data_IF_691339710864
#
_entry.id   IF_691339710864
#
_cell.length_a   1.000
_cell.length_b   1.000
_cell.length_c   1.000
_cell.angle_alpha   90.00
_cell.angle_beta   90.00
_cell.angle_gamma   90.00
#
_symmetry.space_group_name_H-M   'P 1'
#
loop_
_entity.id
_entity.type
_entity.pdbx_description
1 polymer ?
#
# COMPACT_ATOMS: atom_id res chain seq x y z
N UNK A 1 26.44 -6.76 -77.94
CA UNK A 1 26.55 -5.36 -77.32
C UNK A 1 26.30 -5.58 -76.25
N UNK A 2 27.26 -6.16 -75.10
CA UNK A 2 28.18 -5.44 -74.01
C UNK A 2 27.06 -5.79 -72.84
N UNK A 3 28.05 -6.65 -72.00
CA UNK A 3 29.27 -6.57 -71.18
C UNK A 3 29.39 -5.52 -70.29
N UNK A 4 30.10 -6.00 -69.17
CA UNK A 4 30.39 -4.92 -68.10
C UNK A 4 29.48 -4.62 -66.63
N UNK A 5 29.91 -5.74 -66.06
CA UNK A 5 29.84 -4.80 -64.32
C UNK A 5 29.59 -3.91 -63.69
N UNK A 6 28.87 -4.12 -63.05
CA UNK A 6 28.44 -3.26 -61.35
C UNK A 6 29.19 -4.12 -60.50
N UNK A 7 29.90 -4.15 -59.45
CA UNK A 7 30.63 -4.71 -58.44
C UNK A 7 29.98 -4.44 -57.03
N UNK A 8 30.60 -4.87 -56.05
CA UNK A 8 29.62 -4.71 -54.67
C UNK A 8 29.78 -3.15 -54.28
N UNK A 9 28.43 -3.14 -54.14
CA UNK A 9 28.50 -1.58 -53.02
C UNK A 9 29.46 -1.58 -51.61
N UNK A 10 30.02 -0.96 -50.88
CA UNK A 10 30.48 -1.15 -49.78
C UNK A 10 29.61 -1.00 -48.69
N UNK A 11 30.39 -2.27 -47.37
CA UNK A 11 30.08 -2.36 -46.44
C UNK A 11 29.95 -0.81 -45.81
N UNK A 12 29.47 -0.48 -45.18
CA UNK A 12 29.09 0.60 -43.88
C UNK A 12 28.91 -0.25 -42.82
N UNK A 13 30.25 0.02 -42.09
CA UNK A 13 30.28 -0.31 -40.57
C UNK A 13 29.82 0.95 -39.94
N UNK A 14 28.36 0.85 -39.61
CA UNK A 14 27.80 2.01 -38.44
C UNK A 14 28.45 1.08 -37.33
N UNK A 15 29.29 1.44 -36.68
CA UNK A 15 29.91 1.48 -35.66
C UNK A 15 28.58 1.49 -34.27
N UNK A 16 28.71 0.44 -33.71
CA UNK A 16 27.78 0.07 -32.04
C UNK A 16 28.07 1.54 -31.33
N UNK A 17 27.19 2.54 -31.29
CA UNK A 17 27.14 3.63 -29.95
C UNK A 17 26.97 2.64 -29.10
N UNK A 18 27.96 2.80 -27.34
CA UNK A 18 27.04 2.08 -26.37
C UNK A 18 26.07 2.28 -26.49
N UNK A 19 25.21 1.35 -25.71
CA UNK A 19 23.56 1.20 -25.14
C UNK A 19 24.26 2.29 -23.99
N UNK A 20 22.96 3.13 -23.40
CA UNK A 20 22.90 4.12 -22.38
C UNK A 20 23.26 3.12 -21.40
N UNK A 21 23.98 2.97 -20.56
CA UNK A 21 23.94 2.28 -19.30
C UNK A 21 23.68 3.26 -17.90
N UNK A 22 22.35 3.08 -17.96
CA UNK A 22 21.59 3.27 -17.04
C UNK A 22 22.08 2.84 -15.76
N UNK A 23 22.73 3.74 -14.94
CA UNK A 23 23.37 3.43 -14.04
C UNK A 23 22.23 4.05 -12.76
N UNK A 24 21.24 3.28 -12.86
CA UNK A 24 20.17 3.31 -11.28
C UNK A 24 20.53 2.35 -10.38
N UNK A 25 21.72 2.99 -9.51
CA UNK A 25 22.16 2.38 -8.57
C UNK A 25 20.83 2.18 -7.82
N UNK A 26 20.59 1.10 -7.43
CA UNK A 26 19.18 0.20 -7.01
C UNK A 26 19.03 0.75 -5.10
N UNK A 27 18.23 1.31 -5.34
CA UNK A 27 17.34 1.80 -4.28
C UNK A 27 17.02 0.92 -3.48
N UNK A 28 17.36 0.29 -2.78
CA UNK A 28 17.17 -0.68 -1.78
C UNK A 28 16.18 -0.80 -1.58
N UNK A 29 15.05 -2.28 -1.41
CA UNK A 29 13.26 -2.14 -1.14
C UNK A 29 13.12 -1.93 -0.39
N UNK A 30 12.18 -1.03 -0.04
CA UNK A 30 12.18 -0.57 1.33
C UNK A 30 11.74 -1.83 2.52
N UNK A 31 12.72 -1.25 3.29
CA UNK A 31 12.72 -2.39 4.59
C UNK A 31 11.37 -2.92 5.07
N UNK A 32 10.51 -2.27 5.25
CA UNK A 32 9.15 -2.90 5.76
C UNK A 32 8.38 -2.25 4.91
N UNK A 33 6.91 -3.69 4.89
CA UNK A 33 5.49 -3.68 3.95
C UNK A 33 4.71 -3.36 5.00
N UNK A 34 3.89 -2.54 5.50
CA UNK A 34 2.30 -2.54 5.66
C UNK A 34 1.73 -2.67 4.86
N UNK A 35 0.18 -3.32 4.95
CA UNK A 35 -0.72 -3.48 4.17
C UNK A 35 -2.49 -3.45 4.63
N UNK A 36 -3.21 -2.55 4.48
CA UNK A 36 -4.84 -2.53 5.12
C UNK A 36 -5.37 -3.22 4.02
N UNK A 37 -6.44 -4.12 4.86
CA UNK A 37 -7.07 -4.88 4.18
C UNK A 37 -8.64 -4.77 4.53
N UNK A 38 -9.92 -4.30 3.69
CA UNK A 38 -11.17 -4.74 3.73
C UNK A 38 -12.01 -5.04 2.76
N UNK A 39 -13.21 -5.33 2.44
CA UNK A 39 -13.82 -6.03 1.65
C UNK A 39 -13.86 -5.63 -0.20
N UNK A 40 -14.14 -4.31 0.08
CA UNK A 40 -14.22 -3.65 -1.57
C UNK A 40 -12.79 -2.87 -2.18
N UNK A 41 -11.73 -2.69 -1.12
CA UNK A 41 -10.64 -1.89 -1.17
C UNK A 41 -10.87 -0.34 -1.94
N UNK A 42 -12.33 0.31 -1.62
CA UNK A 42 -12.61 1.72 -1.84
C UNK A 42 -12.81 2.78 -0.92
N UNK A 43 -13.45 2.13 0.35
CA UNK A 43 -13.08 2.72 1.23
C UNK A 43 -12.27 2.77 2.55
N UNK A 44 -12.69 2.09 3.33
CA UNK A 44 -11.86 2.27 4.68
C UNK A 44 -10.51 1.73 4.59
N UNK A 45 -9.70 0.48 3.30
CA UNK A 45 -8.52 0.37 3.61
C UNK A 45 -7.31 1.48 2.66
N UNK A 46 -8.13 2.12 1.66
CA UNK A 46 -7.27 3.29 0.60
C UNK A 46 -7.40 4.65 2.08
N UNK A 47 -8.44 4.52 2.92
CA UNK A 47 -8.52 5.63 3.72
C UNK A 47 -6.95 5.40 4.91
N UNK A 48 -7.39 4.54 5.25
CA UNK A 48 -6.18 4.05 6.35
C UNK A 48 -4.61 3.79 5.36
N UNK A 49 -4.74 3.64 4.14
CA UNK A 49 -3.47 3.57 3.58
C UNK A 49 -2.83 5.40 3.22
N UNK A 50 -3.69 5.57 2.69
CA UNK A 50 -3.40 7.15 2.42
C UNK A 50 -3.00 7.98 4.04
N UNK A 51 -3.87 8.11 4.75
CA UNK A 51 -3.55 8.70 6.04
C UNK A 51 -2.29 8.18 6.74
N UNK A 52 -1.85 6.83 6.54
CA UNK A 52 -0.25 6.14 6.95
C UNK A 52 0.65 6.98 6.45
N UNK A 53 0.57 6.42 5.29
CA UNK A 53 1.42 6.72 4.30
C UNK A 53 2.22 8.31 4.30
N UNK A 54 1.00 9.18 4.13
CA UNK A 54 0.92 10.40 4.15
C UNK A 54 2.17 10.90 5.15
N UNK A 55 1.36 10.74 6.55
CA UNK A 55 2.20 10.96 7.60
C UNK A 55 3.66 10.37 7.57
N UNK A 56 3.90 8.83 7.40
CA UNK A 56 4.92 8.66 7.49
C UNK A 56 5.90 9.27 6.37
N UNK A 57 5.52 10.16 5.18
CA UNK A 57 6.47 10.99 4.32
C UNK A 57 6.89 11.86 5.21
N UNK A 58 5.66 12.58 6.16
CA UNK A 58 5.83 13.68 6.75
C UNK A 58 7.05 13.49 7.99
N UNK A 59 6.83 11.84 8.51
CA UNK A 59 8.57 11.80 9.12
C UNK A 59 9.23 11.80 8.31
N UNK A 60 9.63 11.70 6.94
CA UNK A 60 10.63 10.87 6.59
C UNK A 60 11.06 9.30 5.91
N UNK A 61 9.93 8.72 6.68
CA UNK A 61 9.60 7.44 6.56
C UNK A 61 9.68 6.71 5.25
N UNK A 62 9.59 7.95 4.34
CA UNK A 62 8.45 6.94 2.83
C UNK A 62 8.77 5.95 2.29
N UNK A 63 10.72 6.11 2.64
CA UNK A 63 11.74 5.20 1.86
C UNK A 63 12.18 4.03 2.42
N UNK A 64 11.49 3.84 3.83
CA UNK A 64 11.74 2.38 4.46
C UNK A 64 10.83 2.09 4.86
N UNK A 65 9.47 2.57 4.70
CA UNK A 65 8.19 1.82 4.97
C UNK A 65 7.35 2.04 3.46
N UNK A 66 7.28 1.10 3.18
CA UNK A 66 6.09 0.75 2.18
C UNK A 66 4.73 0.51 2.46
N UNK A 67 3.51 1.17 1.98
CA UNK A 67 1.81 1.18 2.73
C UNK A 67 1.35 0.69 1.37
N UNK A 68 0.53 -0.18 1.41
CA UNK A 68 -0.08 -1.00 0.25
C UNK A 68 -1.79 -0.83 1.06
N UNK A 69 -2.93 -0.70 0.11
CA UNK A 69 -4.00 -1.32 0.57
C UNK A 69 -4.73 -2.52 -0.20
N UNK A 70 -5.32 -3.31 0.21
CA UNK A 70 -6.06 -4.97 -1.06
C UNK A 70 -7.73 -4.75 -0.09
N UNK A 71 -8.59 -5.54 -1.33
CA UNK A 71 -9.73 -6.11 -0.57
C UNK A 71 -10.10 -7.48 -0.82
N UNK A 72 -10.50 -8.00 0.06
CA UNK A 72 -10.95 -9.50 -0.19
C UNK A 72 -11.53 -9.76 -1.22
N UNK A 73 -12.52 -9.01 -1.73
CA UNK A 73 -13.32 -9.80 -2.67
C UNK A 73 -12.29 -8.52 -4.07
N UNK A 74 -12.96 -8.79 -5.19
CA UNK A 74 -12.17 -8.48 -6.71
C UNK A 74 -13.31 -7.53 -7.39
N UNK A 75 -14.64 -7.02 -6.92
CA UNK A 75 -15.53 -6.13 -7.26
C UNK A 75 -14.83 -4.63 -7.70
N UNK A 76 -14.03 -4.04 -7.40
CA UNK A 76 -13.33 -3.00 -8.06
C UNK A 76 -11.87 -2.68 -7.80
N UNK A 77 -11.74 -4.01 -8.60
CA UNK A 77 -10.27 -3.69 -8.61
C UNK A 77 -9.80 -3.02 -10.23
N UNK A 78 -9.38 -2.10 -9.96
CA UNK A 78 -8.85 -0.98 -10.99
C UNK A 78 -9.36 -0.07 -10.89
N UNK A 79 -10.18 -0.06 -9.74
CA UNK A 79 -10.93 1.23 -9.23
C UNK A 79 -10.27 2.06 -8.82
N UNK A 80 -10.91 3.75 -8.99
CA UNK A 80 -10.09 4.67 -7.52
C UNK A 80 -11.45 4.49 -6.53
N UNK A 81 -10.53 5.09 -4.93
CA UNK A 81 -11.69 5.26 -3.90
C UNK A 81 -12.55 5.69 -4.46
N UNK A 82 -13.77 5.13 -3.40
CA UNK A 82 -14.76 5.81 -3.34
C UNK A 82 -14.66 7.37 -3.27
N UNK A 83 -15.88 7.97 -3.97
CA UNK A 83 -15.53 9.36 -4.25
C UNK A 83 -16.13 10.36 -2.74
N UNK A 84 -16.54 9.31 -1.83
CA UNK A 84 -17.10 10.09 -0.28
C UNK A 84 -15.72 9.86 0.49
N UNK A 85 -14.99 8.60 0.13
CA UNK A 85 -13.89 8.84 1.22
C UNK A 85 -12.39 9.61 0.14
N UNK A 86 -12.82 9.78 -0.89
CA UNK A 86 -11.80 10.89 -1.61
C UNK A 86 -12.11 12.28 -1.25
N UNK A 87 -13.73 12.89 -0.96
CA UNK A 87 -13.90 13.63 -0.11
C UNK A 87 -13.18 14.13 1.09
N UNK A 88 -13.45 13.37 2.14
CA UNK A 88 -13.32 13.28 3.59
C UNK A 88 -11.68 13.36 3.73
N UNK A 89 -11.02 12.58 3.16
CA UNK A 89 -9.42 12.67 2.82
C UNK A 89 -9.12 13.97 2.39
N UNK A 90 -9.29 14.52 1.34
CA UNK A 90 -8.83 15.76 0.88
C UNK A 90 -9.53 17.15 2.03
N UNK A 91 -11.00 16.98 2.77
CA UNK A 91 -11.10 17.83 3.49
C UNK A 91 -10.30 18.03 4.63
N UNK A 92 -9.47 16.75 4.89
CA UNK A 92 -8.20 16.45 6.13
C UNK A 92 -6.92 17.08 5.47
N UNK A 93 -6.30 17.07 4.39
CA UNK A 93 -5.51 17.35 3.57
C UNK A 93 -4.51 16.05 3.48
N UNK A 94 -5.03 15.30 3.20
CA UNK A 94 -4.57 13.70 2.69
C UNK A 94 -5.10 13.84 1.37
N UNK A 95 -3.68 12.79 0.75
CA UNK A 95 -3.76 12.33 -1.18
C UNK A 95 -4.64 11.60 -1.26
N UNK A 96 -5.33 11.49 -2.35
CA UNK A 96 -6.82 10.79 -2.45
C UNK A 96 -6.46 9.58 -3.74
N UNK A 97 -5.46 9.58 -4.40
CA UNK A 97 -5.06 9.09 -5.57
C UNK A 97 -5.00 7.53 -5.06
N UNK A 98 -5.69 6.63 -6.06
CA UNK A 98 -5.69 5.04 -5.24
C UNK A 98 -6.41 4.22 -6.34
N UNK A 99 -5.78 3.32 -6.59
CA UNK A 99 -6.13 2.04 -7.48
C UNK A 99 -6.43 0.96 -6.73
N UNK A 100 -7.76 0.48 -6.50
CA UNK A 100 -8.06 -0.83 -5.81
C UNK A 100 -7.37 -2.15 -6.66
N UNK A 101 -7.25 -2.82 -5.41
CA UNK A 101 -6.63 -3.81 -6.11
C UNK A 101 -7.03 -5.44 -5.11
N UNK A 102 -7.19 -6.61 -5.46
CA UNK A 102 -7.49 -7.45 -4.83
C UNK A 102 -6.42 -8.07 -3.47
N UNK A 103 -6.70 -8.79 -2.41
CA UNK A 103 -5.64 -9.26 -1.78
C UNK A 103 -5.07 -10.52 -3.43
N UNK A 104 -3.73 -10.63 -2.64
CA UNK A 104 -2.82 -11.36 -3.38
C UNK A 104 -1.21 -11.53 -3.03
N UNK A 105 -0.47 -12.04 -3.44
CA UNK A 105 0.98 -13.10 -3.04
C UNK A 105 1.59 -11.36 -2.05
N UNK A 106 2.08 -10.32 -3.12
CA UNK A 106 2.46 -9.09 -2.48
C UNK A 106 1.63 -8.78 -1.02
N UNK A 107 0.69 -9.00 -0.99
CA UNK A 107 -0.39 -8.16 0.44
C UNK A 107 0.14 -9.61 1.57
N UNK A 108 0.01 -10.70 1.24
CA UNK A 108 -0.06 -12.01 2.14
C UNK A 108 1.14 -11.84 2.44
N UNK A 109 2.25 -11.65 1.81
CA UNK A 109 3.91 -11.41 2.17
C UNK A 109 4.10 -10.36 2.70
N UNK A 110 3.59 -9.14 3.00
CA UNK A 110 3.86 -8.15 3.95
C UNK A 110 4.18 -8.34 5.49
N UNK A 111 4.87 -7.74 5.93
CA UNK A 111 5.51 -7.92 7.33
C UNK A 111 4.60 -7.42 8.26
N UNK A 112 3.63 -6.41 7.82
CA UNK A 112 2.52 -6.13 8.93
C UNK A 112 0.81 -6.31 7.87
N UNK A 113 -0.07 -7.18 7.88
CA UNK A 113 -1.41 -7.27 7.42
C UNK A 113 -2.22 -6.69 8.61
N UNK A 114 -2.58 -5.63 8.00
CA UNK A 114 -3.66 -4.62 8.87
C UNK A 114 -5.23 -5.33 8.22
N UNK A 115 -5.89 -5.55 9.44
CA UNK A 115 -7.50 -5.91 8.91
C UNK A 115 -8.52 -4.90 9.59
N UNK A 116 -9.22 -4.61 8.70
CA UNK A 116 -10.35 -3.78 9.22
C UNK A 116 -11.28 -4.02 9.97
N UNK A 117 -11.51 -5.26 10.06
CA UNK A 117 -12.75 -6.04 10.55
C UNK A 117 -12.54 -7.50 10.93
N UNK A 118 -12.96 -7.76 11.94
CA UNK A 118 -12.64 -9.44 12.19
C UNK A 118 -13.12 -10.51 11.36
N UNK A 119 -14.14 -10.10 10.30
CA UNK A 119 -14.34 -10.92 8.84
C UNK A 119 -13.16 -10.54 8.12
N UNK A 120 -12.52 -10.08 8.15
CA UNK A 120 -11.31 -9.60 7.17
C UNK A 120 -10.16 -10.39 7.61
N UNK A 121 -10.03 -10.05 9.21
CA UNK A 121 -9.16 -11.12 10.30
C UNK A 121 -9.44 -12.69 9.89
N UNK A 122 -10.35 -12.82 9.98
CA UNK A 122 -10.62 -14.71 9.67
C UNK A 122 -10.71 -14.70 8.42
N UNK A 123 -10.62 -14.14 7.14
CA UNK A 123 -10.40 -14.75 5.83
C UNK A 123 -8.71 -14.29 5.68
N UNK A 124 -8.01 -13.72 6.46
CA UNK A 124 -6.39 -13.57 6.03
C UNK A 124 -5.95 -14.76 7.19
N UNK A 125 -6.21 -14.81 7.89
CA UNK A 125 -5.53 -16.43 8.52
C UNK A 125 -5.91 -17.24 8.00
N UNK A 126 -7.04 -17.82 6.98
CA UNK A 126 -7.61 -18.81 6.24
C UNK A 126 -6.75 -18.79 4.88
N UNK A 127 -6.11 -17.36 4.78
CA UNK A 127 -5.35 -17.32 3.78
C UNK A 127 -3.37 -17.76 3.90
N UNK A 128 -3.75 -17.85 4.99
CA UNK A 128 -2.25 -18.16 5.73
C UNK A 128 -1.31 -17.22 6.44
N UNK A 129 -2.00 -15.90 6.29
CA UNK A 129 -1.36 -14.91 7.30
C UNK A 129 -0.98 -15.23 8.47
N UNK A 130 0.29 -15.32 9.03
CA UNK A 130 0.68 -15.76 10.01
C UNK A 130 0.32 -14.75 11.39
N UNK A 131 0.18 -15.10 12.69
CA UNK A 131 -0.61 -14.72 13.62
C UNK A 131 0.44 -13.14 13.85
N UNK A 132 1.19 -13.60 13.92
CA UNK A 132 2.04 -11.90 14.58
C UNK A 132 2.34 -11.04 13.39
N UNK A 133 1.82 -11.37 12.22
CA UNK A 133 2.30 -10.60 10.91
C UNK A 133 0.54 -9.48 10.52
N UNK A 134 -0.48 -10.45 11.83
CA UNK A 134 -2.34 -10.09 11.14
C UNK A 134 -2.70 -9.30 12.47
N UNK A 135 -2.90 -8.17 12.85
CA UNK A 135 -3.75 -7.44 13.50
C UNK A 135 -4.98 -6.56 13.03
N UNK A 136 -5.77 -6.27 13.53
CA UNK A 136 -6.75 -5.30 13.29
C UNK A 136 -6.55 -3.67 14.11
N UNK A 137 -7.10 -2.98 12.92
CA UNK A 137 -6.71 -1.50 13.30
C UNK A 137 -6.63 -1.06 14.08
N UNK A 138 -7.69 -1.39 15.02
CA UNK A 138 -8.28 -0.60 16.19
C UNK A 138 -7.31 -1.41 17.49
N UNK A 139 -6.95 -2.37 16.95
CA UNK A 139 -5.71 -2.77 18.01
C UNK A 139 -4.56 -1.83 18.39
N UNK A 140 -4.74 -0.66 17.67
CA UNK A 140 -3.48 0.28 17.54
C UNK A 140 -4.03 1.36 18.37
N UNK A 141 -5.35 1.72 18.72
CA UNK A 141 -6.05 2.53 18.95
C UNK A 141 -5.79 2.85 20.66
N UNK A 142 -4.61 3.47 20.97
CA UNK A 142 -4.67 3.20 22.93
C UNK A 142 -5.81 3.35 23.90
N UNK A 143 -6.91 4.04 23.57
CA UNK A 143 -8.39 3.88 23.71
C UNK A 143 -8.94 2.28 23.84
N UNK A 144 -8.05 1.42 22.66
CA UNK A 144 -9.16 0.32 22.43
C UNK A 144 -8.86 -0.60 24.15
N UNK A 145 -10.25 -1.10 24.20
CA UNK A 145 -10.07 -2.22 25.80
C UNK A 145 -9.61 -3.72 25.54
N UNK A 146 -10.29 -4.47 26.18
CA UNK A 146 -10.21 -5.93 25.74
C UNK A 146 -10.41 -6.29 24.74
N UNK A 147 -11.77 -6.11 24.14
CA UNK A 147 -12.66 -6.08 22.99
C UNK A 147 -12.07 -5.28 21.66
N UNK A 148 -11.36 -5.77 21.01
CA UNK A 148 -11.26 -4.90 19.58
C UNK A 148 -12.44 -5.07 18.69
N UNK A 149 -12.68 -3.88 18.27
CA UNK A 149 -14.00 -3.06 17.71
C UNK A 149 -13.42 -3.98 16.21
N UNK A 150 -14.14 -3.75 15.18
CA UNK A 150 -14.43 -3.11 13.76
C UNK A 150 -13.74 -2.11 13.64
N UNK A 151 -13.68 -1.78 12.45
CA UNK A 151 -14.03 -0.03 11.78
C UNK A 151 -15.35 -0.67 10.75
N UNK A 152 -16.63 0.17 11.24
CA UNK A 152 -17.47 0.10 10.81
C UNK A 152 -17.71 0.38 8.95
N UNK A 153 -18.44 -0.19 8.37
CA UNK A 153 -18.54 0.02 6.96
C UNK A 153 -19.07 1.14 6.57
N UNK A 154 -18.40 2.10 5.81
CA UNK A 154 -19.77 3.35 5.75
C UNK A 154 -20.20 3.04 4.20
N UNK A 155 -19.96 2.29 3.34
CA UNK A 155 -20.55 1.89 2.04
C UNK A 155 -22.07 2.79 1.84
N UNK A 156 -22.87 1.68 2.13
CA UNK A 156 -24.26 2.43 2.50
C UNK A 156 -24.89 3.53 3.11
N UNK A 157 -23.49 4.25 3.95
CA UNK A 157 -24.24 4.95 4.80
C UNK A 157 -23.68 6.39 4.36
N UNK A 158 -24.00 7.46 4.58
CA UNK A 158 -23.65 8.84 4.37
C UNK A 158 -22.79 9.36 4.67
N UNK A 159 -22.51 10.80 4.14
CA UNK A 159 -20.88 11.44 4.07
C UNK A 159 -20.17 10.87 5.71
N UNK A 160 -21.52 11.62 6.19
CA UNK A 160 -20.38 11.68 8.42
C UNK A 160 -20.20 10.33 8.81
N UNK A 161 -21.01 9.00 7.69
CA UNK A 161 -20.22 7.94 8.42
C UNK A 161 -18.46 7.59 7.56
N UNK A 162 -18.09 7.90 6.91
CA UNK A 162 -17.02 8.25 6.20
C UNK A 162 -15.92 9.44 7.21
N UNK A 163 -16.95 10.29 8.13
CA UNK A 163 -16.01 10.70 8.76
C UNK A 163 -15.34 10.32 9.83
N UNK A 164 -16.80 9.37 10.28
CA UNK A 164 -16.31 8.39 11.52
C UNK A 164 -15.23 7.52 11.12
N UNK A 165 -15.01 7.00 9.94
CA UNK A 165 -14.48 6.01 9.50
C UNK A 165 -12.95 6.44 9.53
N UNK A 166 -12.77 8.22 9.02
CA UNK A 166 -11.73 8.55 9.25
C UNK A 166 -11.21 9.28 10.81
N UNK A 167 -11.74 9.22 11.42
CA UNK A 167 -12.02 9.66 12.98
C UNK A 167 -11.16 8.59 13.60
N UNK A 168 -11.91 7.20 13.44
CA UNK A 168 -11.40 5.99 14.01
C UNK A 168 -9.86 5.34 13.70
N UNK A 169 -9.91 5.70 12.04
CA UNK A 169 -9.17 5.69 11.20
C UNK A 169 -7.65 6.34 12.47
N UNK A 170 -7.97 7.63 12.09
CA UNK A 170 -7.16 8.69 13.01
C UNK A 170 -6.57 8.18 14.06
N UNK A 171 -7.14 7.97 15.33
CA UNK A 171 -7.18 7.30 16.28
C UNK A 171 -6.04 6.06 16.33
N UNK A 172 -6.03 5.26 15.30
CA UNK A 172 -5.41 4.60 15.69
C UNK A 172 -3.76 4.39 15.17
N UNK A 173 -3.63 5.25 14.44
CA UNK A 173 -2.26 5.98 13.86
C UNK A 173 -0.97 6.33 14.51
N UNK A 174 -1.58 6.76 16.17
CA UNK A 174 -0.38 6.64 16.79
C UNK A 174 -0.27 5.47 17.47
N UNK A 175 -0.78 4.76 17.09
CA UNK A 175 0.14 3.30 18.24
C UNK A 175 0.59 2.23 16.98
N UNK A 176 0.33 2.63 15.28
CA UNK A 176 0.16 1.95 14.33
C UNK A 176 2.17 2.88 14.29
N UNK A 177 2.03 3.88 14.57
CA UNK A 177 3.53 4.56 14.31
C UNK A 177 4.45 4.06 15.11
N UNK A 178 4.17 4.26 16.96
CA UNK A 178 5.26 3.44 17.74
C UNK A 178 5.42 2.02 16.93
N UNK A 179 4.47 1.01 16.90
CA UNK A 179 4.48 -0.10 16.22
C UNK A 179 6.19 0.05 15.09
N UNK A 180 5.74 1.01 14.42
CA UNK A 180 7.16 0.86 13.06
C UNK A 180 8.03 0.98 13.67
N UNK A 181 8.21 2.37 14.61
CA UNK A 181 9.37 2.63 15.34
C UNK A 181 9.85 1.61 16.42
N UNK A 182 9.37 1.07 16.68
CA UNK A 182 9.54 -0.61 17.41
C UNK A 182 10.28 -1.25 16.14
N UNK A 183 9.60 -1.58 15.32
CA UNK A 183 10.07 -2.62 14.40
C UNK A 183 11.23 -2.53 13.51
N UNK A 184 11.46 -1.18 13.23
CA UNK A 184 12.83 -0.58 12.91
C UNK A 184 14.10 -0.28 13.09
N UNK A 185 14.11 -0.07 15.03
CA UNK A 185 14.78 -0.51 16.06
C UNK A 185 15.71 -1.41 16.06
N UNK A 186 14.55 -2.52 16.07
CA UNK A 186 15.06 -4.17 16.72
C UNK A 186 15.83 -4.19 15.28
N UNK A 187 15.74 -4.19 14.28
CA UNK A 187 16.45 -4.39 12.95
C UNK A 187 17.29 -3.32 12.96
N UNK A 188 17.52 -1.98 13.11
CA UNK A 188 18.69 -1.67 13.22
C UNK A 188 20.07 -1.99 14.36
N UNK A 189 19.32 -2.53 15.47
CA UNK A 189 20.27 -3.69 16.11
C UNK A 189 21.07 -4.69 15.69
N UNK A 190 20.45 -5.30 14.73
CA UNK A 190 20.76 -6.99 14.29
C UNK A 190 21.79 -6.52 12.62
N UNK A 191 22.04 -5.34 12.54
CA UNK A 191 22.67 -5.17 10.92
C UNK A 191 23.88 -5.00 11.31
#
# INVERSE_FOLDING_TARGET
MSDVAGGPAPVSDVAGGPAPVSDVAGKPAPALHVTFICTGNICRSPMAEKMFAHQLGERGLAEVVRVTSAGTGHWHEGEPADRRAGQVLRGHGYPTAHRAAQVGDDHLSADLVVALGRNHLRMLQHLGVPADRLRMLRSFDPRSGGHIDDVEDPYYGTHDDFEDVFTVIDAALPGLHAWVDEWLADREQVS
#
